data_IF_357347368891
#
_entry.id   IF_357347368891
#
_cell.length_a   1.000
_cell.length_b   1.000
_cell.length_c   1.000
_cell.angle_alpha   90.00
_cell.angle_beta   90.00
_cell.angle_gamma   90.00
#
_symmetry.space_group_name_H-M   'P 1'
#
loop_
_entity.id
_entity.type
_entity.pdbx_description
1 polymer ?
#
# COMPACT_ATOMS: atom_id res chain seq x y z
N UNK A 1 -7.87 -37.93 10.40
CA UNK A 1 -7.31 -37.92 11.58
C UNK A 1 -5.83 -38.03 10.74
N UNK A 2 -5.69 -36.89 9.86
CA UNK A 2 -3.85 -37.34 9.35
C UNK A 2 -3.08 -36.05 9.86
N UNK A 3 -1.61 -36.92 10.42
CA UNK A 3 -0.43 -36.02 11.09
C UNK A 3 -0.33 -34.96 10.97
N UNK A 4 -0.14 -33.75 11.73
CA UNK A 4 0.30 -32.45 11.51
C UNK A 4 1.61 -32.79 11.22
N UNK A 5 2.30 -32.84 10.18
CA UNK A 5 4.10 -32.37 9.61
C UNK A 5 4.61 -32.07 10.83
N UNK A 6 5.05 -32.15 11.84
CA UNK A 6 5.61 -31.22 12.38
C UNK A 6 7.35 -30.90 11.88
N UNK A 7 7.98 -29.84 11.65
CA UNK A 7 8.94 -30.16 11.19
C UNK A 7 9.89 -29.83 12.45
N UNK A 8 9.18 -30.58 13.34
CA UNK A 8 10.23 -30.80 14.68
C UNK A 8 10.47 -32.06 15.07
N UNK A 9 11.22 -32.71 13.87
CA UNK A 9 12.03 -33.73 14.46
C UNK A 9 13.42 -33.28 14.87
N UNK A 10 13.28 -32.90 16.03
CA UNK A 10 14.36 -33.04 17.48
C UNK A 10 14.76 -34.25 16.92
N UNK A 11 16.19 -34.57 16.48
CA UNK A 11 16.91 -35.77 16.12
C UNK A 11 17.51 -35.59 17.09
N UNK A 12 17.14 -36.73 17.90
CA UNK A 12 18.17 -37.33 19.22
C UNK A 12 19.29 -37.53 18.43
N UNK A 13 20.27 -36.45 18.69
CA UNK A 13 21.74 -36.17 17.91
C UNK A 13 22.51 -37.37 19.13
N UNK A 14 23.11 -38.25 18.59
CA UNK A 14 24.46 -38.52 19.24
C UNK A 14 25.34 -37.44 19.20
N UNK A 15 25.90 -37.38 20.79
CA UNK A 15 26.33 -36.13 21.32
C UNK A 15 28.16 -35.78 21.12
N UNK A 16 28.60 -36.26 19.68
CA UNK A 16 30.00 -36.68 19.42
C UNK A 16 29.79 -36.25 18.28
N UNK A 17 29.03 -35.59 17.58
CA UNK A 17 29.49 -35.13 15.86
C UNK A 17 29.42 -33.54 16.32
N UNK A 18 30.55 -32.69 15.42
CA UNK A 18 30.06 -31.37 16.07
C UNK A 18 29.07 -30.62 14.82
N UNK A 19 28.04 -29.80 15.91
CA UNK A 19 26.61 -29.32 15.30
C UNK A 19 27.02 -28.45 14.24
N UNK A 20 27.75 -28.87 13.03
CA UNK A 20 27.85 -27.54 11.91
C UNK A 20 26.63 -26.56 11.70
N UNK A 21 26.49 -25.61 12.08
CA UNK A 21 25.16 -25.07 11.84
C UNK A 21 25.55 -24.59 10.16
N UNK A 22 24.40 -24.64 9.63
CA UNK A 22 24.22 -24.67 7.91
C UNK A 22 24.53 -23.25 7.65
N UNK A 23 25.10 -23.07 6.74
CA UNK A 23 25.17 -21.37 6.22
C UNK A 23 23.38 -20.77 5.28
N UNK A 24 23.28 -19.57 5.67
CA UNK A 24 22.78 -18.85 5.22
C UNK A 24 22.45 -19.71 4.24
N UNK A 25 23.51 -19.30 2.98
CA UNK A 25 22.65 -19.97 1.87
C UNK A 25 22.25 -21.27 1.53
N UNK A 26 22.84 -22.72 2.29
CA UNK A 26 22.19 -23.52 2.14
C UNK A 26 20.71 -23.90 2.81
N UNK A 27 20.66 -22.76 4.05
CA UNK A 27 19.17 -22.80 4.16
C UNK A 27 18.29 -22.04 2.96
N UNK A 28 18.76 -20.99 2.73
CA UNK A 28 18.65 -20.27 1.22
C UNK A 28 18.08 -21.84 0.30
N UNK A 29 18.76 -22.09 -0.32
CA UNK A 29 18.85 -23.06 -1.28
C UNK A 29 18.00 -23.93 -1.20
N UNK A 30 17.92 -24.93 0.28
CA UNK A 30 17.05 -25.88 0.55
C UNK A 30 15.42 -25.49 0.82
N UNK A 31 15.47 -24.39 1.25
CA UNK A 31 13.94 -23.63 1.27
C UNK A 31 13.17 -24.05 -0.08
N UNK A 32 14.37 -23.20 -1.04
CA UNK A 32 13.79 -23.25 -2.91
C UNK A 32 13.57 -24.77 -3.26
N UNK A 33 14.40 -25.55 -2.66
CA UNK A 33 14.26 -27.36 -3.24
C UNK A 33 12.46 -27.87 -2.48
N UNK A 34 12.53 -27.52 -1.08
CA UNK A 34 11.85 -27.64 -0.37
C UNK A 34 9.87 -27.35 -0.78
N UNK A 35 10.13 -25.96 -1.49
CA UNK A 35 9.13 -25.30 -2.78
C UNK A 35 8.44 -26.38 -3.49
N UNK A 36 9.16 -26.91 -4.13
CA UNK A 36 8.87 -27.80 -5.41
C UNK A 36 8.16 -29.04 -4.88
N UNK A 37 8.15 -29.26 -3.47
CA UNK A 37 7.04 -30.33 -2.72
C UNK A 37 5.73 -30.03 -2.73
N UNK A 38 5.74 -28.86 -3.22
CA UNK A 38 4.43 -28.05 -3.14
C UNK A 38 3.29 -28.27 -3.57
N UNK A 39 3.26 -29.10 -4.76
CA UNK A 39 2.35 -29.12 -5.78
C UNK A 39 1.25 -30.35 -5.71
N UNK A 40 1.83 -31.50 -4.54
CA UNK A 40 1.07 -32.78 -4.35
C UNK A 40 0.39 -32.22 -2.63
N UNK A 41 0.72 -31.23 -2.40
CA UNK A 41 -0.28 -30.63 -1.14
C UNK A 41 -1.69 -30.39 -1.39
N UNK A 42 -2.65 -30.75 -0.57
CA UNK A 42 -4.10 -30.33 -1.09
C UNK A 42 -3.93 -28.85 -0.28
N UNK A 43 -4.84 -27.80 -0.87
CA UNK A 43 -4.73 -26.27 -0.99
C UNK A 43 -4.49 -25.79 0.28
N UNK A 44 -5.50 -25.94 1.40
CA UNK A 44 -5.25 -25.61 2.83
C UNK A 44 -3.94 -26.12 3.43
N UNK A 45 -3.28 -26.99 2.97
CA UNK A 45 -1.90 -27.36 3.48
C UNK A 45 -0.92 -26.70 2.81
N UNK A 46 -1.36 -26.36 1.39
CA UNK A 46 -0.24 -25.44 0.33
C UNK A 46 -0.27 -24.02 1.21
N UNK A 47 -1.71 -23.74 1.09
CA UNK A 47 -1.21 -22.11 2.17
C UNK A 47 -0.29 -22.16 3.34
N UNK A 48 -0.48 -22.84 3.90
CA UNK A 48 0.24 -23.10 5.14
C UNK A 48 1.49 -23.59 5.40
N UNK A 49 2.02 -24.13 4.44
CA UNK A 49 3.20 -24.32 3.72
C UNK A 49 4.08 -22.62 2.91
N UNK A 50 3.33 -22.58 2.29
CA UNK A 50 3.64 -21.19 1.58
C UNK A 50 4.08 -20.04 2.45
N UNK A 51 2.87 -19.73 3.50
CA UNK A 51 3.21 -18.99 4.76
C UNK A 51 4.74 -19.27 5.72
N UNK A 52 4.91 -20.26 5.45
CA UNK A 52 6.01 -21.38 6.40
C UNK A 52 7.19 -20.84 5.78
N UNK A 53 7.36 -20.77 4.14
CA UNK A 53 8.72 -20.71 3.46
C UNK A 53 8.65 -18.88 3.47
N UNK A 54 7.64 -18.16 3.52
CA UNK A 54 7.91 -16.76 3.22
C UNK A 54 8.65 -16.34 4.71
N UNK A 55 8.15 -16.76 6.15
CA UNK A 55 8.53 -16.58 7.36
C UNK A 55 10.20 -16.84 7.46
N UNK A 56 10.81 -18.28 6.77
CA UNK A 56 11.46 -18.93 7.13
C UNK A 56 12.66 -17.91 6.22
N UNK A 57 12.15 -17.08 5.02
CA UNK A 57 13.08 -16.46 3.80
C UNK A 57 13.04 -14.90 4.64
N UNK A 58 11.87 -14.71 5.76
CA UNK A 58 12.65 -13.56 6.15
C UNK A 58 13.72 -13.30 7.39
N UNK A 59 13.59 -14.89 8.10
CA UNK A 59 15.00 -14.70 8.92
C UNK A 59 15.79 -15.01 8.42
N UNK A 60 15.90 -15.42 6.93
CA UNK A 60 17.73 -15.60 5.94
C UNK A 60 17.81 -14.06 5.37
N UNK A 61 16.69 -13.57 5.08
CA UNK A 61 16.75 -12.07 4.94
C UNK A 61 17.47 -11.12 5.89
N UNK A 62 16.98 -11.46 7.11
CA UNK A 62 17.56 -10.67 8.43
C UNK A 62 19.36 -11.15 9.24
N UNK A 63 19.51 -12.79 8.39
CA UNK A 63 20.56 -13.20 8.76
C UNK A 63 21.68 -12.64 7.93
N UNK A 64 21.71 -12.39 6.82
CA UNK A 64 22.44 -12.59 5.57
C UNK A 64 21.90 -11.30 4.62
N UNK A 65 23.23 -10.00 4.50
CA UNK A 65 22.38 -8.82 3.78
C UNK A 65 22.71 -9.19 2.23
N UNK A 66 24.00 -10.36 2.16
CA UNK A 66 23.72 -10.30 0.55
C UNK A 66 22.78 -10.85 0.24
N UNK A 67 21.80 -11.76 0.74
CA UNK A 67 20.33 -12.65 0.38
C UNK A 67 19.25 -11.68 0.55
N UNK A 68 19.21 -10.64 1.83
CA UNK A 68 18.25 -9.77 1.80
C UNK A 68 17.62 -9.41 0.39
N UNK A 69 17.90 -8.86 -0.27
CA UNK A 69 16.88 -8.49 -1.31
C UNK A 69 16.41 -9.61 -1.87
N UNK A 70 16.88 -10.58 -2.60
CA UNK A 70 16.45 -12.21 -2.66
C UNK A 70 15.27 -12.44 -2.28
N UNK A 71 15.53 -13.38 -0.99
CA UNK A 71 15.10 -13.53 0.73
C UNK A 71 13.62 -12.96 0.48
N UNK A 72 13.52 -11.07 0.54
CA UNK A 72 12.42 -10.81 0.83
C UNK A 72 11.63 -10.23 -0.54
N UNK A 73 12.52 -10.68 -1.58
CA UNK A 73 11.36 -10.75 -2.81
C UNK A 73 10.72 -12.21 -3.00
N UNK A 74 11.35 -13.20 -2.90
CA UNK A 74 10.77 -14.59 -2.95
C UNK A 74 9.51 -14.78 -1.69
N UNK A 75 10.06 -14.00 -0.54
CA UNK A 75 9.14 -14.03 0.49
C UNK A 75 8.08 -13.77 -0.29
N UNK A 76 8.11 -12.16 -0.44
CA UNK A 76 6.87 -12.03 -0.73
C UNK A 76 6.39 -12.44 -2.05
N UNK A 77 6.60 -13.13 -2.95
CA UNK A 77 5.99 -14.12 -3.96
C UNK A 77 5.41 -15.19 -3.32
N UNK A 78 5.41 -15.83 -2.15
CA UNK A 78 5.14 -16.78 -1.39
C UNK A 78 4.12 -15.84 -0.67
N UNK A 79 4.16 -15.15 -0.04
CA UNK A 79 2.48 -14.44 0.27
C UNK A 79 2.16 -14.05 -0.48
N UNK A 80 2.25 -13.94 -1.93
CA UNK A 80 1.08 -13.55 -2.76
C UNK A 80 0.70 -14.80 -3.00
N UNK A 81 1.36 -16.32 -3.15
CA UNK A 81 0.82 -17.44 -3.63
C UNK A 81 -0.03 -17.94 -2.39
N UNK A 82 0.11 -17.68 -1.34
CA UNK A 82 -0.65 -18.19 -0.12
C UNK A 82 -1.69 -17.71 0.58
N UNK A 83 -1.75 -16.43 -0.70
CA UNK A 83 -3.05 -15.65 -0.47
C UNK A 83 -3.89 -16.22 -1.19
N UNK A 84 -3.34 -16.35 -2.17
CA UNK A 84 -3.82 -16.71 -3.87
C UNK A 84 -4.90 -18.06 -3.77
N UNK A 85 -4.02 -18.79 -3.15
CA UNK A 85 -4.19 -20.64 -3.20
C UNK A 85 -5.59 -21.00 -2.17
N UNK A 86 -6.22 -20.21 -1.21
CA UNK A 86 -7.13 -20.22 -0.43
C UNK A 86 -8.10 -19.49 -0.45
N UNK A 87 -9.31 -19.52 -0.56
CA UNK A 87 -10.58 -18.51 -0.70
C UNK A 87 -10.26 -17.22 -0.45
N UNK A 88 -9.95 -17.27 -1.89
CA UNK A 88 -9.30 -15.80 -2.59
C UNK A 88 -10.95 -15.14 -2.13
N UNK A 89 -10.64 -14.16 -1.69
CA UNK A 89 -11.56 -13.00 -1.53
C UNK A 89 -11.41 -11.59 -1.99
N UNK A 90 -12.32 -10.64 -2.07
CA UNK A 90 -12.21 -9.50 -2.59
C UNK A 90 -10.61 -9.02 -1.72
N UNK A 91 -10.66 -8.96 -0.43
CA UNK A 91 -10.09 -8.21 0.45
C UNK A 91 -8.43 -8.76 0.05
N UNK A 92 -8.19 -10.59 0.09
CA UNK A 92 -7.11 -11.48 -0.42
C UNK A 92 -6.48 -10.57 -1.51
N UNK A 93 -7.44 -10.41 -2.33
CA UNK A 93 -6.72 -10.13 -4.27
C UNK A 93 -6.20 -8.62 -3.87
N UNK A 94 -6.84 -8.16 -3.00
CA UNK A 94 -6.52 -6.49 -2.78
C UNK A 94 -5.05 -6.59 -1.96
N UNK A 95 -4.32 -7.37 -1.17
CA UNK A 95 -3.50 -7.52 -0.74
C UNK A 95 -2.52 -8.20 -1.33
N UNK A 96 -3.09 -9.48 -2.27
CA UNK A 96 -2.04 -9.42 -3.32
C UNK A 96 -1.64 -8.94 -4.43
N UNK A 97 -2.88 -8.12 -5.22
CA UNK A 97 -2.25 -7.06 -6.18
C UNK A 97 -1.59 -6.12 -5.09
N UNK A 98 -1.43 -5.80 -4.24
CA UNK A 98 -0.76 -4.95 -3.48
C UNK A 98 0.92 -4.92 -3.30
N UNK A 99 1.01 -6.69 -2.76
CA UNK A 99 2.52 -7.56 -2.84
C UNK A 99 2.54 -7.23 -3.90
N UNK A 100 2.31 -7.93 -5.26
CA UNK A 100 2.81 -7.82 -6.59
C UNK A 100 3.02 -6.20 -7.53
N UNK A 101 2.51 -5.16 -7.08
CA UNK A 101 2.82 -4.01 -7.20
C UNK A 101 4.31 -3.68 -6.62
N UNK A 102 4.72 -4.17 -5.13
CA UNK A 102 5.74 -3.89 -4.23
C UNK A 102 6.72 -4.51 -5.48
N UNK A 103 5.89 -6.09 -5.12
CA UNK A 103 7.45 -7.00 -6.59
C UNK A 103 7.76 -5.97 -7.69
N UNK A 104 7.02 -5.53 -8.03
CA UNK A 104 7.31 -5.06 -9.79
C UNK A 104 7.67 -3.70 -9.87
N UNK A 105 7.66 -2.79 -8.33
CA UNK A 105 8.47 -1.24 -8.16
C UNK A 105 9.45 -1.16 -7.42
N UNK A 106 9.71 -2.41 -5.95
CA UNK A 106 10.32 -2.14 -5.29
C UNK A 106 11.84 -3.07 -5.71
N UNK A 107 12.06 -4.02 -6.45
CA UNK A 107 13.08 -4.96 -7.16
C UNK A 107 13.40 -4.76 -8.46
N UNK A 108 14.83 -4.97 -8.59
CA UNK A 108 15.65 -4.82 -9.99
C UNK A 108 16.35 -6.16 -10.32
N UNK A 109 16.59 -6.09 -11.48
CA UNK A 109 17.57 -7.90 -11.87
C UNK A 109 17.08 -8.43 -12.61
N UNK A 110 15.63 -8.83 -11.90
CA UNK A 110 15.49 -9.75 -12.56
C UNK A 110 15.53 -10.20 -13.91
N UNK A 111 15.32 -11.37 -13.94
CA UNK A 111 15.70 -11.87 -15.47
C UNK A 111 14.43 -12.01 -16.02
N UNK A 112 14.46 -11.87 -17.53
CA UNK A 112 12.81 -11.50 -18.60
C UNK A 112 11.77 -12.76 -18.08
N UNK A 113 12.49 -13.82 -17.62
CA UNK A 113 11.66 -15.23 -17.15
C UNK A 113 10.93 -14.64 -15.78
N UNK A 114 12.08 -13.96 -15.05
CA UNK A 114 11.09 -13.49 -14.09
C UNK A 114 9.79 -12.87 -13.98
N UNK A 115 10.58 -11.62 -14.52
CA UNK A 115 9.20 -10.64 -14.76
C UNK A 115 8.27 -11.07 -15.41
N UNK A 116 8.29 -12.17 -16.04
CA UNK A 116 6.88 -12.48 -16.98
C UNK A 116 5.76 -13.28 -15.94
N UNK A 117 6.65 -13.78 -14.94
CA UNK A 117 6.01 -14.77 -13.87
C UNK A 117 5.23 -13.74 -12.94
N UNK A 118 6.40 -12.65 -12.57
CA UNK A 118 5.16 -12.13 -12.02
C UNK A 118 4.21 -10.90 -12.47
N UNK A 119 4.10 -10.92 -13.80
CA UNK A 119 3.52 -9.80 -14.33
C UNK A 119 2.02 -10.64 -14.61
N UNK A 120 2.19 -12.28 -15.02
CA UNK A 120 0.86 -13.54 -14.88
C UNK A 120 0.20 -13.44 -13.92
N UNK A 121 1.23 -13.54 -12.48
CA UNK A 121 0.56 -13.34 -11.36
C UNK A 121 -0.20 -11.93 -10.80
N UNK A 122 0.41 -10.69 -11.29
CA UNK A 122 -0.47 -9.89 -11.18
C UNK A 122 -1.64 -9.35 -11.98
N UNK A 123 -1.51 -10.15 -13.24
CA UNK A 123 -2.55 -10.00 -14.27
C UNK A 123 -3.88 -11.05 -13.75
N UNK A 124 -3.48 -11.95 -13.10
CA UNK A 124 -4.19 -13.75 -12.35
C UNK A 124 -5.10 -13.22 -11.09
N UNK A 125 -4.25 -11.79 -10.05
CA UNK A 125 -5.05 -11.36 -9.19
C UNK A 125 -6.00 -10.47 -9.72
N UNK A 126 -5.59 -9.30 -10.94
CA UNK A 126 -6.64 -8.73 -11.34
C UNK A 126 -7.97 -9.23 -12.07
N UNK A 127 -7.86 -10.14 -12.89
CA UNK A 127 -9.16 -11.73 -13.30
C UNK A 127 -9.70 -11.88 -12.15
N UNK A 128 -8.81 -12.24 -11.17
CA UNK A 128 -10.20 -13.45 -10.18
C UNK A 128 -10.80 -12.12 -9.28
N UNK A 129 -9.86 -11.05 -9.16
CA UNK A 129 -10.84 -9.70 -8.60
C UNK A 129 -12.14 -9.30 -9.23
N UNK A 130 -11.87 -9.45 -10.63
CA UNK A 130 -13.14 -9.41 -11.25
C UNK A 130 -13.64 -9.95 -11.19
N UNK A 131 -13.33 -11.22 -11.22
CA UNK A 131 -14.64 -12.81 -11.24
C UNK A 131 -15.48 -12.80 -10.00
N UNK A 132 -14.96 -12.11 -8.60
CA UNK A 132 -15.52 -12.01 -7.41
C UNK A 132 -16.46 -10.52 -7.85
N UNK A 133 -16.26 -9.29 -8.23
CA UNK A 133 -16.81 -8.43 -8.26
C UNK A 133 -18.20 -8.83 -9.12
N UNK A 134 -19.25 -8.77 -8.35
CA UNK A 134 -20.38 -8.41 -9.45
C UNK A 134 -20.70 -7.10 -9.43
N UNK A 135 -20.25 -5.70 -9.41
CA UNK A 135 -20.40 -4.77 -10.17
C UNK A 135 -18.85 -4.43 -10.21
N UNK A 136 -18.28 -4.25 -11.54
CA UNK A 136 -17.20 -3.60 -11.93
C UNK A 136 -17.44 -2.62 -12.42
N UNK A 137 -16.59 -1.34 -11.42
CA UNK A 137 -16.19 -0.16 -12.06
C UNK A 137 -15.82 -0.08 -13.22
N UNK A 138 -16.09 0.93 -14.08
CA UNK A 138 -15.08 1.30 -14.81
C UNK A 138 -14.43 1.60 -15.06
N UNK A 139 -13.22 1.94 -14.50
CA UNK A 139 -11.91 1.95 -14.48
C UNK A 139 -11.39 0.65 -14.22
N UNK A 140 -11.76 -0.43 -13.34
CA UNK A 140 -11.34 -1.75 -13.43
C UNK A 140 -11.50 -2.60 -14.53
N UNK A 141 -12.34 -2.37 -15.19
CA UNK A 141 -12.78 -3.16 -16.83
C UNK A 141 -11.36 -2.76 -17.61
N UNK A 142 -11.24 -0.91 -17.76
CA UNK A 142 -10.42 0.20 -18.85
C UNK A 142 -8.98 -0.38 -18.36
N UNK A 143 -8.63 -1.38 -17.01
CA UNK A 143 -6.97 -1.26 -16.75
C UNK A 143 -7.25 -2.79 -17.17
N UNK A 144 -8.30 -3.78 -17.08
CA UNK A 144 -8.08 -4.97 -17.16
C UNK A 144 -7.78 -5.39 -18.92
N UNK A 145 -8.91 -4.21 -19.24
CA UNK A 145 -8.23 -4.21 -21.17
C UNK A 145 -7.18 -4.36 -21.38
N UNK A 146 -6.66 -3.01 -20.92
CA UNK A 146 -5.58 -2.69 -21.19
C UNK A 146 -4.36 -3.31 -21.08
N UNK A 147 -4.35 -4.19 -19.88
CA UNK A 147 -3.76 -5.57 -19.69
C UNK A 147 -3.66 -6.54 -20.56
N UNK A 148 -4.85 -7.04 -20.79
CA UNK A 148 -5.38 -8.21 -22.02
C UNK A 148 -4.85 -7.67 -23.13
N UNK A 149 -4.81 -6.54 -23.44
CA UNK A 149 -4.40 -5.73 -24.84
C UNK A 149 -2.86 -5.62 -25.15
N UNK A 150 -2.12 -5.48 -23.90
CA UNK A 150 -0.84 -5.92 -23.80
C UNK A 150 -0.35 -7.01 -24.02
N UNK A 151 -0.71 -7.84 -23.39
CA UNK A 151 -0.23 -9.51 -22.93
C UNK A 151 -0.67 -9.61 -24.24
N UNK A 152 -1.33 -9.16 -25.33
CA UNK A 152 -1.60 -9.69 -26.75
C UNK A 152 -0.58 -9.08 -27.83
N UNK A 153 -0.23 -8.19 -27.10
CA UNK A 153 1.09 -7.69 -28.03
C UNK A 153 1.99 -8.46 -27.58
N UNK A 154 2.64 -8.80 -26.90
CA UNK A 154 4.13 -9.45 -25.80
C UNK A 154 3.31 -11.16 -26.78
N UNK A 155 2.53 -11.88 -26.67
CA UNK A 155 2.22 -13.09 -26.61
C UNK A 155 2.27 -13.66 -28.28
N UNK A 156 2.14 -12.64 -29.06
CA UNK A 156 2.04 -12.73 -30.51
C UNK A 156 0.80 -13.80 -31.12
N UNK A 157 -0.30 -13.80 -31.08
CA UNK A 157 -1.16 -14.41 -31.36
C UNK A 157 -1.71 -14.57 -32.43
N UNK A 158 -2.00 -15.48 -33.18
CA UNK A 158 -2.68 -15.65 -34.65
C UNK A 158 -3.76 -14.48 -34.93
N UNK A 159 -4.32 -13.45 -35.88
CA UNK A 159 -4.98 -12.65 -35.84
C UNK A 159 -6.42 -13.01 -35.75
N UNK A 160 -6.70 -14.44 -36.10
CA UNK A 160 -7.95 -15.21 -35.82
C UNK A 160 -8.57 -14.79 -34.44
N UNK A 161 -7.62 -16.11 -34.13
CA UNK A 161 -7.54 -15.71 -32.54
C UNK A 161 -7.73 -14.68 -31.44
N UNK A 162 -7.35 -13.69 -32.35
CA UNK A 162 -7.68 -12.29 -31.85
C UNK A 162 -9.13 -11.58 -31.76
N UNK A 163 -8.90 -11.50 -33.44
CA UNK A 163 -10.77 -11.20 -33.33
C UNK A 163 -11.72 -12.18 -32.49
N UNK A 164 -11.23 -13.15 -32.49
CA UNK A 164 -12.46 -13.59 -31.62
C UNK A 164 -12.76 -13.09 -30.09
N UNK A 165 -11.34 -13.05 -29.25
CA UNK A 165 -11.17 -12.70 -28.39
C UNK A 165 -11.75 -11.06 -27.92
N UNK A 166 -11.30 -10.35 -29.43
CA UNK A 166 -11.56 -9.12 -29.05
C UNK A 166 -13.20 -8.98 -29.21
N UNK A 167 -14.31 -9.93 -29.75
CA UNK A 167 -15.68 -9.83 -30.14
C UNK A 167 -15.86 -10.42 -28.60
N UNK A 168 -15.55 -11.14 -28.33
CA UNK A 168 -15.86 -11.97 -26.96
C UNK A 168 -15.50 -10.63 -25.59
N UNK A 169 -14.85 -10.10 -25.75
CA UNK A 169 -14.02 -9.02 -24.98
C UNK A 169 -15.32 -7.62 -24.56
N UNK A 170 -15.78 -7.26 -25.95
CA UNK A 170 -16.36 -6.37 -26.26
C UNK A 170 -18.04 -6.70 -25.89
N UNK A 171 -18.32 -8.23 -26.27
CA UNK A 171 -19.80 -8.60 -26.74
C UNK A 171 -20.33 -9.73 -25.12
N UNK A 172 -19.49 -9.73 -24.62
CA UNK A 172 -19.36 -11.43 -23.24
C UNK A 172 -19.29 -10.78 -21.85
N UNK A 173 -19.63 -11.45 -21.27
CA UNK A 173 -20.03 -11.34 -19.79
C UNK A 173 -18.41 -11.35 -19.36
N UNK A 174 -17.53 -10.12 -18.94
CA UNK A 174 -16.10 -9.70 -18.67
C UNK A 174 -15.54 -11.21 -17.60
N UNK A 175 -16.51 -11.49 -16.55
CA UNK A 175 -16.46 -12.79 -15.99
C UNK A 175 -16.05 -13.78 -15.94
N UNK A 176 -16.73 -14.42 -16.83
CA UNK A 176 -16.72 -15.05 -17.61
C UNK A 176 -15.39 -15.80 -18.32
N UNK A 177 -15.03 -14.70 -18.87
CA UNK A 177 -13.67 -14.74 -19.89
C UNK A 177 -12.69 -14.56 -18.77
N UNK A 178 -12.57 -13.99 -17.72
CA UNK A 178 -12.07 -13.96 -16.81
C UNK A 178 -11.76 -15.37 -15.77
N UNK A 179 -13.35 -15.81 -16.15
CA UNK A 179 -13.13 -17.06 -15.07
C UNK A 179 -12.34 -18.56 -15.98
N UNK A 180 -12.43 -18.10 -17.46
CA UNK A 180 -12.05 -19.35 -18.50
C UNK A 180 -10.64 -19.00 -18.31
N UNK A 181 -9.85 -17.51 -18.15
CA UNK A 181 -8.60 -17.38 -18.25
C UNK A 181 -7.52 -17.68 -17.05
N UNK A 182 -8.25 -17.64 -15.61
CA UNK A 182 -8.04 -18.17 -14.64
C UNK A 182 -8.24 -19.49 -14.70
N UNK A 183 -8.63 -20.04 -14.87
CA UNK A 183 -8.66 -21.69 -15.42
C UNK A 183 -7.32 -22.24 -16.12
N UNK A 184 -7.11 -21.37 -17.30
CA UNK A 184 -5.58 -21.48 -17.81
C UNK A 184 -4.48 -21.30 -16.97
N UNK A 185 -4.49 -19.93 -16.58
CA UNK A 185 -3.31 -19.26 -15.77
C UNK A 185 -3.17 -20.20 -14.28
N UNK A 186 -4.06 -20.72 -13.90
CA UNK A 186 -4.12 -21.32 -12.52
C UNK A 186 -3.21 -22.47 -12.24
N UNK A 187 -3.22 -23.29 -13.70
CA UNK A 187 -2.34 -24.33 -14.48
C UNK A 187 -0.90 -23.64 -14.21
N UNK A 188 -0.52 -22.67 -14.92
CA UNK A 188 0.63 -22.08 -15.40
C UNK A 188 1.06 -21.38 -13.74
N UNK A 189 0.41 -20.73 -13.29
CA UNK A 189 0.46 -19.91 -11.97
C UNK A 189 1.08 -20.92 -10.42
N UNK A 190 0.53 -21.55 -10.86
CA UNK A 190 0.23 -22.90 -9.72
C UNK A 190 1.50 -23.81 -9.85
N UNK A 191 1.48 -24.37 -10.87
CA UNK A 191 2.89 -24.96 -11.63
C UNK A 191 3.88 -24.75 -11.49
N UNK A 192 3.91 -23.09 -11.74
CA UNK A 192 5.51 -22.81 -12.31
C UNK A 192 6.25 -22.80 -10.81
N UNK A 193 6.95 -24.25 -11.03
CA UNK A 193 8.19 -24.02 -10.31
C UNK A 193 8.81 -23.50 -9.70
N UNK A 194 9.33 -22.64 -8.58
CA UNK A 194 10.06 -21.62 -8.20
C UNK A 194 11.97 -21.78 -8.55
N UNK A 195 12.16 -22.84 -9.28
CA UNK A 195 12.91 -23.00 -9.93
C UNK A 195 13.82 -22.15 -10.73
N UNK A 196 13.09 -20.57 -11.23
CA UNK A 196 13.68 -19.55 -11.75
C UNK A 196 14.48 -18.87 -10.76
N UNK A 197 14.62 -19.01 -9.58
CA UNK A 197 15.31 -18.03 -8.55
C UNK A 197 16.48 -19.04 -8.36
N UNK A 198 17.41 -17.86 -8.25
CA UNK A 198 19.12 -18.71 -7.88
C UNK A 198 19.33 -17.62 -6.74
N UNK A 199 20.05 -18.48 -5.78
CA UNK A 199 21.07 -17.34 -4.80
C UNK A 199 21.64 -16.30 -5.22
N UNK A 200 22.45 -16.35 -6.54
CA UNK A 200 23.01 -15.44 -7.36
C UNK A 200 22.40 -15.12 -8.19
N UNK A 201 21.05 -14.75 -8.06
CA UNK A 201 20.34 -13.63 -8.82
C UNK A 201 20.77 -11.97 -8.54
N UNK A 202 20.96 -11.31 -9.53
CA UNK A 202 21.21 -9.92 -9.53
C UNK A 202 20.53 -9.26 -8.48
N UNK A 203 19.30 -9.86 -7.93
CA UNK A 203 17.93 -8.82 -7.23
C UNK A 203 18.34 -7.78 -6.66
N UNK A 204 17.94 -6.42 -6.98
CA UNK A 204 18.78 -5.10 -5.57
C UNK A 204 17.22 -5.05 -5.67
N UNK A 205 17.04 -4.52 -4.42
CA UNK A 205 16.02 -4.27 -3.33
C UNK A 205 16.33 -2.24 -3.53
N UNK A 206 15.49 -1.41 -3.63
CA UNK A 206 15.36 -0.25 -3.27
C UNK A 206 14.95 0.30 -2.18
N UNK A 207 15.84 0.83 -1.23
CA UNK A 207 15.75 1.21 0.15
C UNK A 207 16.20 2.73 0.38
N UNK A 208 14.96 3.91 0.94
CA UNK A 208 15.14 4.84 1.18
C UNK A 208 15.25 4.91 2.88
N UNK A 209 16.05 5.61 3.34
CA UNK A 209 16.04 6.56 4.77
C UNK A 209 16.16 7.41 5.14
N UNK A 210 15.13 7.99 6.31
CA UNK A 210 15.12 9.40 6.51
C UNK A 210 16.18 9.56 6.89
N UNK A 211 17.40 10.21 6.83
CA UNK A 211 18.30 11.23 7.76
C UNK A 211 17.80 12.39 8.81
N UNK A 212 17.10 12.96 7.99
CA UNK A 212 16.56 13.98 8.81
C UNK A 212 14.68 14.19 8.08
N UNK A 213 13.79 14.11 8.86
CA UNK A 213 13.55 13.72 10.51
C UNK A 213 13.90 12.13 10.01
N UNK A 214 14.68 11.69 11.50
CA UNK A 214 15.07 10.11 11.70
C UNK A 214 13.97 9.32 12.20
N UNK A 215 12.87 10.08 12.94
CA UNK A 215 11.71 9.87 13.47
C UNK A 215 10.33 10.84 13.51
N UNK A 216 9.24 10.28 13.98
CA UNK A 216 8.43 11.03 14.43
C UNK A 216 8.73 12.35 14.93
N UNK A 217 7.78 13.74 14.57
CA UNK A 217 8.27 15.13 15.04
C UNK A 217 7.54 15.47 16.17
N UNK A 218 7.79 15.55 17.19
CA UNK A 218 7.17 15.67 18.27
C UNK A 218 6.62 17.18 18.28
N UNK A 219 7.63 17.96 18.08
CA UNK A 219 7.54 19.46 18.10
C UNK A 219 6.21 19.72 17.24
N UNK A 220 5.45 20.39 17.72
CA UNK A 220 4.42 21.15 17.44
C UNK A 220 4.82 22.58 16.43
N UNK A 221 4.54 22.10 15.19
CA UNK A 221 4.95 22.89 14.04
C UNK A 221 3.80 23.93 13.59
N UNK A 222 3.96 25.31 14.65
CA UNK A 222 2.67 26.36 14.59
C UNK A 222 2.81 26.95 13.18
N UNK A 223 1.98 27.47 12.36
CA UNK A 223 1.78 27.89 11.02
C UNK A 223 0.60 29.06 11.25
N UNK A 224 0.38 29.91 9.98
CA UNK A 224 -0.53 30.56 9.80
C UNK A 224 -1.80 30.10 9.61
N UNK A 225 -2.88 29.86 9.09
CA UNK A 225 -3.75 29.63 8.26
C UNK A 225 -3.88 30.16 7.04
N UNK A 226 -3.44 29.55 5.71
CA UNK A 226 -3.16 29.83 4.60
C UNK A 226 -2.22 30.03 4.04
N UNK A 227 -1.03 29.76 5.44
CA UNK A 227 0.36 29.75 4.82
C UNK A 227 0.80 28.27 4.54
N UNK A 228 1.75 27.98 4.36
CA UNK A 228 2.50 26.67 4.12
C UNK A 228 3.95 26.35 5.19
N UNK A 229 3.84 25.35 5.81
CA UNK A 229 4.88 24.95 6.80
C UNK A 229 5.85 24.03 6.34
N UNK A 230 6.99 24.19 6.22
CA UNK A 230 7.69 23.39 5.10
C UNK A 230 9.18 22.17 6.47
N UNK A 231 8.87 21.08 6.38
CA UNK A 231 10.12 20.68 6.63
C UNK A 231 11.16 19.98 6.15
N UNK A 232 12.36 20.63 6.25
CA UNK A 232 13.58 19.94 5.59
C UNK A 232 13.78 18.37 5.72
N UNK A 233 13.59 17.73 4.50
CA UNK A 233 13.90 16.34 4.55
C UNK A 233 15.03 15.98 3.79
N UNK A 234 16.13 15.19 4.46
CA UNK A 234 17.18 14.76 3.86
C UNK A 234 17.18 12.82 3.79
N UNK A 235 17.28 12.15 2.85
CA UNK A 235 17.27 10.91 2.74
C UNK A 235 18.17 10.80 1.65
N UNK A 236 18.94 8.88 2.51
CA UNK A 236 19.84 8.13 1.44
C UNK A 236 18.94 7.30 0.77
N UNK A 237 18.87 7.25 -0.80
CA UNK A 237 18.49 6.17 -1.38
C UNK A 237 18.96 5.12 -1.86
N UNK A 238 18.74 4.14 -1.73
CA UNK A 238 19.88 2.76 -2.63
C UNK A 238 19.27 1.91 -3.65
N UNK A 239 19.67 1.55 -4.88
CA UNK A 239 19.55 0.65 -5.47
C UNK A 239 18.64 1.64 -6.02
N UNK A 240 17.83 2.86 -6.23
CA UNK A 240 17.29 4.03 -7.20
C UNK A 240 17.66 4.15 -8.40
N UNK A 241 17.05 3.72 -9.40
CA UNK A 241 17.37 3.88 -10.88
C UNK A 241 17.33 5.81 -10.92
N UNK A 242 17.82 6.41 -11.36
CA UNK A 242 17.54 8.00 -11.65
C UNK A 242 16.14 8.24 -12.85
N UNK A 243 15.43 7.18 -13.34
CA UNK A 243 14.43 7.03 -14.01
C UNK A 243 13.35 6.79 -13.02
N UNK A 244 13.14 6.36 -12.07
CA UNK A 244 11.98 6.12 -10.89
C UNK A 244 11.60 7.66 -10.43
N UNK A 245 10.68 7.72 -10.71
CA UNK A 245 9.86 9.02 -10.41
C UNK A 245 9.25 8.55 -8.67
N UNK A 246 10.09 9.42 -7.52
CA UNK A 246 10.42 9.30 -6.67
C UNK A 246 9.86 10.24 -5.71
N UNK A 247 8.43 10.33 -5.23
CA UNK A 247 7.38 11.65 -4.65
C UNK A 247 7.41 11.46 -2.74
N UNK A 248 7.03 12.14 -2.81
CA UNK A 248 6.90 12.13 -0.96
C UNK A 248 5.12 12.51 -0.91
N UNK A 249 4.63 11.45 -0.62
CA UNK A 249 3.18 11.32 0.20
C UNK A 249 2.97 11.96 1.18
N UNK A 250 1.84 12.96 1.57
CA UNK A 250 1.96 13.87 2.89
C UNK A 250 0.19 13.27 3.23
N UNK A 251 0.10 12.63 3.42
CA UNK A 251 -1.22 12.27 3.85
C UNK A 251 -1.66 13.13 5.64
N UNK A 252 -3.06 13.70 5.02
CA UNK A 252 -3.65 14.22 6.11
C UNK A 252 -4.86 13.89 7.09
N UNK A 253 -5.23 13.74 8.30
CA UNK A 253 -6.39 13.42 9.28
C UNK A 253 -7.63 12.92 8.86
N UNK A 254 -7.95 14.01 7.76
CA UNK A 254 -8.91 13.27 6.69
C UNK A 254 -8.93 12.53 5.54
N UNK A 255 -7.61 11.65 5.59
CA UNK A 255 -7.27 10.94 4.27
C UNK A 255 -7.19 11.47 3.30
N UNK A 256 -7.26 13.09 3.15
CA UNK A 256 -6.99 13.31 1.49
C UNK A 256 -4.97 13.16 1.64
N UNK A 257 -4.97 13.10 0.71
CA UNK A 257 -3.29 12.98 0.54
C UNK A 257 -2.78 14.00 -0.89
N UNK A 258 -1.25 14.25 -0.45
CA UNK A 258 -0.49 14.80 -1.57
C UNK A 258 0.63 14.25 -2.01
N UNK A 259 0.76 14.66 -2.97
CA UNK A 259 2.16 13.94 -3.41
C UNK A 259 3.20 15.02 -4.12
N UNK A 260 4.54 15.17 -3.34
CA UNK A 260 5.18 16.46 -3.28
C UNK A 260 6.51 15.67 -4.82
N UNK A 261 6.45 16.10 -5.77
CA UNK A 261 7.62 15.70 -6.48
C UNK A 261 8.77 16.08 -6.17
N UNK A 262 9.63 15.08 -5.84
CA UNK A 262 11.56 15.53 -5.91
C UNK A 262 11.93 15.43 -7.22
N UNK A 263 12.48 17.26 -6.78
CA UNK A 263 13.42 17.94 -8.17
C UNK A 263 14.79 17.25 -8.48
N UNK A 264 15.03 16.88 -9.84
CA UNK A 264 16.20 16.09 -10.07
C UNK A 264 17.46 16.97 -9.47
N UNK A 265 17.06 18.59 -9.66
CA UNK A 265 18.39 18.70 -8.87
C UNK A 265 18.83 18.81 -7.36
N UNK A 266 17.80 18.58 -6.84
CA UNK A 266 18.41 18.26 -4.83
C UNK A 266 18.36 16.38 -5.19
N UNK A 267 19.12 15.67 -5.76
CA UNK A 267 19.35 14.34 -5.89
C UNK A 267 20.46 14.57 -6.13
N UNK A 268 21.92 13.99 -5.32
CA UNK A 268 23.07 13.74 -5.57
C UNK A 268 23.80 12.60 -5.32
N UNK A 269 24.28 12.36 -6.19
CA UNK A 269 25.02 10.82 -6.39
C UNK A 269 26.13 10.82 -5.27
N UNK A 270 26.31 9.78 -4.57
CA UNK A 270 27.15 9.53 -3.60
C UNK A 270 28.19 8.06 -4.48
N UNK A 271 29.54 9.04 -4.57
CA UNK A 271 30.63 7.95 -4.90
C UNK A 271 30.98 6.58 -4.63
N UNK A 272 30.72 6.41 -3.75
CA UNK A 272 31.18 5.77 -2.16
C UNK A 272 30.50 4.03 -2.40
N UNK A 273 29.03 4.35 -2.90
CA UNK A 273 27.74 2.54 -2.51
C UNK A 273 26.80 3.03 -3.48
N UNK A 274 27.23 3.69 -5.04
CA UNK A 274 26.10 3.72 -6.02
C UNK A 274 24.50 4.46 -5.24
N UNK A 275 24.90 5.02 -4.23
CA UNK A 275 23.59 5.36 -2.93
C UNK A 275 23.20 6.80 -3.87
N UNK A 276 22.13 7.65 -3.72
CA UNK A 276 21.81 9.15 -3.98
C UNK A 276 21.04 9.58 -2.32
N UNK A 277 21.93 10.63 -2.53
CA UNK A 277 21.52 11.37 -1.10
C UNK A 277 20.11 12.78 -1.80
N UNK A 278 19.24 12.65 -1.35
CA UNK A 278 18.02 13.25 -1.68
C UNK A 278 17.43 14.52 -0.71
N UNK A 279 17.77 15.99 -0.71
CA UNK A 279 17.44 17.13 -0.29
C UNK A 279 16.35 17.74 -0.18
N UNK A 280 15.03 17.52 0.08
CA UNK A 280 13.87 17.83 0.05
C UNK A 280 13.50 18.72 0.89
N UNK A 281 11.94 19.09 0.82
CA UNK A 281 11.40 19.90 1.53
C UNK A 281 10.17 19.89 0.82
N UNK A 282 9.51 18.87 2.54
CA UNK A 282 7.92 18.25 2.54
C UNK A 282 6.96 19.86 3.41
N UNK A 283 6.35 20.10 1.97
CA UNK A 283 5.74 21.77 2.47
C UNK A 283 3.80 20.76 2.77
N UNK A 284 3.12 21.19 4.37
CA UNK A 284 2.15 21.26 4.53
C UNK A 284 1.30 22.90 4.11
N UNK A 285 0.13 22.72 3.86
CA UNK A 285 -0.52 23.36 3.79
C UNK A 285 -2.27 23.48 4.33
N UNK A 286 -3.09 23.98 5.06
CA UNK A 286 -4.43 23.51 4.94
C UNK A 286 -5.02 25.10 5.37
N UNK A 287 -6.04 24.98 5.31
CA UNK A 287 -6.88 25.82 5.54
C UNK A 287 -8.25 26.31 6.40
N UNK A 288 -8.13 24.81 7.31
CA UNK A 288 -9.34 25.35 8.07
C UNK A 288 -8.78 24.32 9.46
N UNK A 289 -7.74 24.13 9.53
CA UNK A 289 -8.10 23.21 11.07
C UNK A 289 -7.91 24.09 12.13
N UNK A 290 -8.89 24.08 13.28
CA UNK A 290 -9.44 24.57 14.20
C UNK A 290 -8.23 23.90 15.51
N UNK A 291 -7.88 22.90 15.73
CA UNK A 291 -6.88 22.20 16.56
C UNK A 291 -5.64 21.72 16.21
N UNK A 292 -4.75 21.78 16.73
CA UNK A 292 -3.89 20.64 16.50
C UNK A 292 -3.92 19.29 15.60
N UNK A 293 -2.98 19.00 14.54
CA UNK A 293 -3.79 17.73 13.81
C UNK A 293 -2.32 16.91 13.04
N UNK A 294 -2.56 15.73 13.45
CA UNK A 294 -1.39 15.08 12.65
C UNK A 294 -1.21 14.87 11.18
N UNK A 295 0.05 14.89 10.47
CA UNK A 295 -0.36 14.60 9.07
C UNK A 295 1.27 13.92 9.38
N UNK A 296 1.01 12.82 8.30
CA UNK A 296 1.98 11.54 8.18
C UNK A 296 2.86 12.16 6.78
N UNK A 297 4.16 12.11 6.55
CA UNK A 297 4.41 12.13 5.20
C UNK A 297 5.54 10.39 4.90
N UNK A 298 5.61 9.99 3.92
CA UNK A 298 6.24 8.83 3.47
C UNK A 298 6.76 8.55 1.81
N UNK A 299 7.93 8.23 1.71
CA UNK A 299 8.18 8.28 0.02
C UNK A 299 7.67 6.80 -0.57
N UNK A 300 7.22 7.34 -1.55
CA UNK A 300 6.31 6.40 -2.51
C UNK A 300 7.56 6.77 -3.73
N UNK A 301 7.20 5.26 -4.35
CA UNK A 301 7.58 5.02 -5.93
C UNK A 301 6.89 4.55 -6.87
N UNK A 302 6.60 5.08 -7.91
CA UNK A 302 5.79 4.14 -9.03
C UNK A 302 6.45 4.00 -9.69
N UNK A 303 5.64 2.54 -10.05
CA UNK A 303 6.40 1.96 -11.25
C UNK A 303 6.84 2.31 -12.58
N UNK A 304 8.00 2.09 -12.73
CA UNK A 304 8.75 2.68 -14.21
C UNK A 304 7.79 2.03 -15.03
N UNK A 305 7.82 2.49 -16.75
CA UNK A 305 7.04 2.10 -17.53
C UNK A 305 7.42 0.77 -18.35
N UNK A 306 8.96 0.89 -17.97
CA UNK A 306 9.60 -0.26 -18.48
C UNK A 306 9.23 -2.00 -17.74
N UNK A 307 8.85 -1.59 -16.45
CA UNK A 307 8.77 -2.88 -15.49
C UNK A 307 6.85 -3.16 -15.24
N UNK A 308 6.42 -2.25 -15.66
CA UNK A 308 4.48 -2.14 -15.29
C UNK A 308 3.94 -1.49 -16.73
N UNK A 309 3.62 -2.25 -17.82
CA UNK A 309 3.19 -1.58 -18.37
C UNK A 309 1.70 -1.80 -18.42
N UNK A 310 0.69 -2.10 -16.88
CA UNK A 310 -0.09 -2.92 -16.39
C UNK A 310 -1.13 -1.73 -15.62
N UNK A 311 0.16 -1.23 -14.78
CA UNK A 311 -0.56 -0.10 -13.71
C UNK A 311 -0.77 1.51 -14.12
N UNK A 312 -1.91 1.96 -14.03
CA UNK A 312 -2.15 3.72 -14.33
C UNK A 312 -0.99 4.48 -13.65
N UNK A 313 0.01 4.99 -14.84
CA UNK A 313 0.70 5.94 -14.24
C UNK A 313 0.40 6.66 -12.55
N UNK A 314 -1.06 7.48 -12.66
CA UNK A 314 -1.73 8.15 -12.19
C UNK A 314 -1.90 7.90 -10.56
N UNK A 315 -2.30 6.80 -10.27
CA UNK A 315 -3.24 6.50 -8.95
C UNK A 315 -2.49 5.23 -8.43
N UNK A 316 -1.11 4.95 -8.82
CA UNK A 316 -0.50 2.84 -8.55
C UNK A 316 1.10 3.63 -8.03
N UNK A 317 1.22 4.27 -6.60
CA UNK A 317 2.79 4.19 -6.37
C UNK A 317 2.75 3.20 -5.06
N UNK A 318 3.76 2.10 -4.80
CA UNK A 318 4.05 1.90 -3.63
C UNK A 318 4.89 2.87 -2.27
N UNK A 319 4.43 2.87 -1.21
CA UNK A 319 5.25 3.28 -0.12
C UNK A 319 6.25 2.52 0.07
N UNK A 320 7.25 2.91 0.43
CA UNK A 320 8.53 2.26 0.41
C UNK A 320 9.38 2.51 1.87
N UNK A 321 8.85 3.53 2.74
CA UNK A 321 9.43 4.10 4.01
C UNK A 321 7.97 4.38 4.80
N UNK A 322 8.51 3.69 6.43
CA UNK A 322 7.71 3.98 7.20
C UNK A 322 7.18 5.32 7.60
N UNK A 323 5.79 5.28 7.82
CA UNK A 323 5.17 6.70 7.45
C UNK A 323 5.73 7.61 8.95
N UNK A 324 6.45 9.11 8.68
CA UNK A 324 6.52 10.08 9.82
C UNK A 324 5.70 11.00 10.50
N UNK A 325 5.27 10.69 11.74
CA UNK A 325 3.96 11.63 12.08
C UNK A 325 4.79 13.19 12.21
N UNK A 326 3.98 14.14 12.20
CA UNK A 326 4.28 15.74 12.76
C UNK A 326 2.93 16.05 13.04
N UNK A 327 3.34 16.43 14.34
CA UNK A 327 1.80 17.39 14.94
C UNK A 327 2.19 19.39 14.40
N UNK A 328 0.78 19.39 13.47
CA UNK A 328 1.01 20.78 13.09
C UNK A 328 -0.44 21.52 13.73
N UNK A 329 0.01 22.73 14.33
CA UNK A 329 -0.83 23.72 14.80
C UNK A 329 -0.95 25.06 14.17
N UNK A 330 -2.33 25.25 13.53
CA UNK A 330 -2.66 26.58 12.80
C UNK A 330 -2.52 27.68 14.15
N UNK A 331 -1.63 28.40 14.21
CA UNK A 331 -1.35 30.18 15.05
C UNK A 331 -2.47 30.74 14.71
N UNK A 332 -3.50 31.22 15.81
CA UNK A 332 -4.18 32.60 15.42
C UNK A 332 -3.63 33.64 15.55
N UNK A 333 -3.63 34.60 15.00
CA UNK A 333 -3.55 35.79 15.55
C UNK A 333 -4.76 36.26 16.14
N UNK A 334 -4.26 36.03 17.12
CA UNK A 334 -5.16 36.93 18.20
C UNK A 334 -5.18 38.52 17.47
N UNK A 335 -6.30 38.81 16.70
CA UNK A 335 -6.25 40.22 16.76
C UNK A 335 -6.43 40.76 17.83
N UNK A 336 -5.00 41.75 17.76
CA UNK A 336 -5.73 42.48 18.70
C UNK A 336 -6.45 43.80 18.38
N UNK A 337 -7.59 43.31 18.73
CA UNK A 337 -8.64 44.24 19.01
C UNK A 337 -7.93 45.33 19.59
N UNK A 338 -7.17 45.67 19.19
CA UNK A 338 -6.75 47.61 19.49
C UNK A 338 -8.60 47.73 20.19
N UNK A 339 -9.27 47.96 21.24
CA UNK A 339 -10.43 49.09 21.16
C UNK A 339 -9.12 50.50 20.92
N UNK A 340 -10.29 50.65 20.17
CA UNK A 340 -9.82 52.38 19.75
C UNK A 340 -10.93 52.84 21.00
N UNK A 341 -10.65 52.83 22.08
CA UNK A 341 -10.86 53.92 22.87
C UNK A 341 -11.04 55.22 22.20
N UNK A 342 -12.45 55.53 22.16
CA UNK A 342 -12.78 56.76 21.45
C UNK A 342 -12.49 58.08 22.48
N UNK A 343 -11.81 58.47 21.80
CA UNK A 343 -11.20 60.02 22.70
C UNK A 343 -12.44 60.83 22.19
N UNK A 344 -13.42 60.42 22.85
CA UNK A 344 -14.57 61.45 22.76
C UNK A 344 -13.97 63.00 23.91
N UNK A 345 -13.00 63.42 23.30
CA UNK A 345 -13.16 64.92 24.20
C UNK A 345 -14.27 65.66 24.41
N UNK A 346 -14.87 65.52 25.21
CA UNK A 346 -15.26 67.40 26.01
C UNK A 346 -15.25 66.66 27.71
N UNK A 347 -15.27 67.75 28.48
CA UNK A 347 -15.94 68.49 29.41
C UNK A 347 -15.69 67.58 30.89
N UNK A 348 -15.40 68.21 32.09
CA UNK A 348 -15.19 69.38 31.87
C UNK A 348 -13.95 69.25 33.54
N UNK A 349 -13.60 70.58 33.96
CA UNK A 349 -12.78 70.47 35.31
C UNK A 349 -13.20 70.55 36.27
N UNK A 350 -12.48 70.14 37.41
CA UNK A 350 -12.06 70.89 38.57
C UNK A 350 -10.32 70.04 39.23
N UNK A 351 -10.06 70.62 40.16
CA UNK A 351 -8.71 70.77 40.69
C UNK A 351 -8.75 70.37 41.88
N UNK A 352 -7.55 70.11 42.55
CA UNK A 352 -7.30 69.67 43.81
C UNK A 352 -7.33 68.27 44.62
N UNK A 353 -6.63 67.70 44.70
CA UNK A 353 -5.28 67.95 46.11
C UNK A 353 -4.26 66.44 46.16
N UNK A 354 -3.08 66.42 46.25
CA UNK A 354 -2.17 65.76 46.52
C UNK A 354 -2.13 64.71 47.99
N UNK A 355 -2.05 63.68 47.87
CA UNK A 355 -1.42 62.82 48.74
C UNK A 355 -1.05 61.75 48.72
N UNK A 356 0.65 61.87 48.73
CA UNK A 356 1.61 60.02 48.38
C UNK A 356 0.68 59.29 49.86
N UNK A 357 0.47 58.27 49.34
CA UNK A 357 0.70 57.07 50.26
C UNK A 357 1.83 55.89 49.31
N UNK A 358 2.59 55.69 49.96
CA UNK A 358 3.43 54.50 49.41
C UNK A 358 2.88 53.25 50.49
N UNK A 359 3.61 51.85 50.28
CA UNK A 359 3.24 50.27 50.47
C UNK A 359 1.92 50.09 50.72
N UNK A 360 1.59 48.55 50.01
CA UNK A 360 2.30 47.64 50.38
C UNK A 360 1.89 45.81 48.97
N UNK A 361 3.18 45.26 49.06
CA UNK A 361 2.25 43.89 48.95
C UNK A 361 0.88 43.14 48.62
N UNK A 362 0.75 42.22 48.06
CA UNK A 362 -0.30 40.64 48.28
C UNK A 362 0.00 39.37 47.27
N UNK A 363 0.40 38.65 48.13
CA UNK A 363 0.80 37.10 47.49
C UNK A 363 -0.73 36.83 46.70
N UNK A 364 -0.32 35.73 46.41
CA UNK A 364 -1.48 34.61 46.23
C UNK A 364 -2.35 34.86 44.69
N UNK A 365 -2.29 33.52 44.21
CA UNK A 365 -2.19 32.00 44.23
C UNK A 365 -1.89 31.49 43.02
N UNK A 366 -1.02 30.31 43.24
CA UNK A 366 -1.11 29.40 42.64
C UNK A 366 -1.75 28.46 42.51
N UNK A 367 -2.42 27.72 41.61
CA UNK A 367 -3.02 26.90 41.27
C UNK A 367 -2.92 25.84 40.16
N UNK A 368 -2.18 24.89 41.11
CA UNK A 368 -1.54 23.05 40.76
C UNK A 368 -3.01 22.68 40.82
N UNK A 369 -3.42 21.47 39.73
CA UNK A 369 -4.39 20.79 39.58
C UNK A 369 -3.39 19.48 39.16
N UNK A 370 -3.35 18.87 40.03
CA UNK A 370 -3.19 17.40 40.01
C UNK A 370 -4.61 16.97 40.63
N UNK A 371 -3.76 15.60 40.96
CA UNK A 371 -5.56 14.51 41.40
C UNK A 371 -6.21 14.28 39.99
N UNK A 372 -6.59 12.87 39.87
CA UNK A 372 -6.35 11.52 40.63
C UNK A 372 -6.13 10.63 39.23
N UNK A 373 -5.38 9.67 39.38
CA UNK A 373 -5.13 8.26 38.98
C UNK A 373 -6.32 7.17 39.70
N UNK A 374 -7.39 6.43 39.50
CA UNK A 374 -8.30 5.50 40.08
C UNK A 374 -8.00 4.07 39.50
N UNK A 375 -7.21 3.16 40.03
CA UNK A 375 -7.26 2.05 39.84
C UNK A 375 -9.00 1.37 40.10
N UNK A 376 -9.38 0.35 38.61
CA UNK A 376 -9.31 -0.83 38.96
C UNK A 376 -10.05 -1.80 39.72
N UNK A 377 -11.43 -2.42 39.08
CA UNK A 377 -12.16 -3.35 39.46
C UNK A 377 -12.65 -3.59 37.83
N UNK A 378 -12.27 -5.79 38.83
CA UNK A 378 -12.68 -6.84 37.78
C UNK A 378 -14.42 -7.03 37.73
N UNK A 379 -14.65 -8.58 37.62
CA UNK A 379 -16.18 -8.91 37.77
C UNK A 379 -16.84 -8.85 36.07
N UNK A 380 -17.01 -9.71 35.93
CA UNK A 380 -17.58 -11.13 35.89
C UNK A 380 -17.96 -11.79 34.78
N UNK A 381 -17.62 -12.99 34.65
CA UNK A 381 -18.35 -13.91 33.74
C UNK A 381 -19.99 -14.17 33.97
N UNK A 382 -20.60 -13.96 32.80
CA UNK A 382 -22.23 -14.63 32.76
C UNK A 382 -22.30 -15.33 31.29
N UNK A 383 -21.68 -16.81 31.43
CA UNK A 383 -22.42 -16.96 30.21
C UNK A 383 -24.26 -17.59 30.11
N UNK A 384 -24.52 -18.05 29.35
CA UNK A 384 -26.17 -18.99 28.69
C UNK A 384 -26.43 -19.10 27.47
N UNK A 385 -26.10 -19.97 26.76
CA UNK A 385 -27.18 -21.25 26.57
C UNK A 385 -28.50 -20.57 26.35
N UNK A 386 -29.15 -21.09 25.65
CA UNK A 386 -29.94 -21.75 24.40
C UNK A 386 -30.30 -21.38 23.16
N UNK A 387 -30.44 -22.67 22.55
CA UNK A 387 -31.20 -22.97 21.61
C UNK A 387 -32.22 -22.00 20.96
N UNK A 388 -32.26 -21.91 19.87
CA UNK A 388 -33.73 -22.14 19.36
C UNK A 388 -33.78 -22.56 17.46
N UNK A 389 -34.14 -23.54 17.95
CA UNK A 389 -34.78 -24.19 16.29
C UNK A 389 -35.59 -22.96 15.40
N UNK A 390 -35.76 -22.90 13.68
CA UNK A 390 -36.92 -23.59 13.16
C UNK A 390 -36.67 -23.50 11.24
N UNK A 391 -36.57 -24.58 11.15
CA UNK A 391 -37.60 -24.30 9.82
C UNK A 391 -38.75 -23.80 9.59
N UNK A 392 -38.33 -22.84 8.47
CA UNK A 392 -39.72 -22.67 7.40
C UNK A 392 -39.09 -22.84 6.07
N UNK A 393 -39.86 -23.29 5.40
CA UNK A 393 -39.84 -23.58 3.68
C UNK A 393 -41.30 -22.87 3.52
N UNK A 394 -41.32 -21.92 2.77
CA UNK A 394 -42.57 -21.33 1.91
C UNK A 394 -42.07 -20.90 0.39
N UNK A 395 -42.32 -21.56 -1.01
CA UNK A 395 -42.80 -21.54 -1.06
C UNK A 395 -43.34 -19.98 -2.34
N UNK A 396 -42.96 -20.25 -3.78
CA UNK A 396 -43.84 -19.06 -4.86
C UNK A 396 -44.54 -18.44 -4.71
N UNK A 397 -44.77 -17.11 -5.38
CA UNK A 397 -44.68 -16.88 -6.67
C UNK A 397 -44.55 -15.71 -7.12
N UNK A 398 -44.08 -15.23 -8.35
CA UNK A 398 -44.98 -14.18 -8.79
C UNK A 398 -44.24 -13.55 -10.12
N UNK A 399 -44.49 -14.13 -11.42
CA UNK A 399 -44.36 -13.29 -12.75
C UNK A 399 -44.91 -11.80 -12.12
N UNK A 400 -44.38 -10.90 -12.67
CA UNK A 400 -44.82 -9.70 -13.60
C UNK A 400 -43.75 -9.18 -15.12
N UNK A 401 -44.52 -9.25 -16.18
CA UNK A 401 -43.86 -8.69 -17.50
C UNK A 401 -44.49 -7.30 -17.08
N UNK A 402 -43.99 -6.58 -17.61
CA UNK A 402 -44.63 -5.25 -18.66
C UNK A 402 -43.34 -4.19 -18.13
N UNK A 403 -42.95 -3.18 -19.33
CA UNK A 403 -43.61 -2.91 -21.07
C UNK A 403 -41.67 -2.22 -21.50
N UNK A 404 -41.95 -2.52 -22.71
CA UNK A 404 -41.39 -1.80 -23.82
C UNK A 404 -41.47 -0.23 -24.30
N UNK A 405 -40.45 0.14 -23.73
CA UNK A 405 -40.04 1.76 -24.81
C UNK A 405 -39.13 2.11 -25.54
N UNK A 406 -39.33 2.04 -26.84
CA UNK A 406 -38.69 1.93 -27.76
C UNK A 406 -38.22 3.73 -27.91
N UNK A 407 -36.80 3.87 -27.43
CA UNK A 407 -36.36 4.94 -27.97
C UNK A 407 -35.73 5.28 -29.56
N UNK A 408 -36.71 5.98 -30.50
CA UNK A 408 -36.12 5.95 -31.71
C UNK A 408 -35.37 7.02 -31.85
N UNK A 409 -34.06 6.78 -32.77
CA UNK A 409 -33.11 7.37 -33.23
C UNK A 409 -33.37 8.14 -34.56
N UNK A 410 -33.28 9.49 -34.64
CA UNK A 410 -33.35 10.13 -36.03
C UNK A 410 -32.49 9.92 -36.83
N UNK A 411 -32.55 8.95 -38.48
CA UNK A 411 -31.98 9.73 -39.38
C UNK A 411 -31.28 10.82 -39.45
N UNK A 412 -29.83 11.25 -40.13
CA UNK A 412 -29.79 12.52 -40.92
C UNK A 412 -28.51 11.68 -41.81
N UNK A 413 -28.89 11.55 -42.71
CA UNK A 413 -27.92 11.59 -44.22
C UNK A 413 -27.64 12.84 -44.56
N UNK A 414 -26.55 12.56 -45.51
CA UNK A 414 -26.16 13.76 -46.84
C UNK A 414 -24.83 14.67 -46.10
N UNK A 415 -23.90 14.90 -46.57
CA UNK A 415 -23.57 15.14 -48.06
C UNK A 415 -22.06 14.78 -48.12
N UNK A 416 -21.53 13.96 -49.34
CA UNK A 416 -20.87 14.23 -50.81
C UNK A 416 -19.18 14.37 -50.38
N UNK A 417 -18.49 13.50 -51.18
CA UNK A 417 -17.62 13.81 -51.66
C UNK A 417 -16.74 15.09 -52.39
N UNK A 418 -15.46 14.97 -52.38
CA UNK A 418 -14.70 15.59 -52.94
C UNK A 418 -13.48 15.00 -53.48
N UNK A 419 -12.89 14.13 -54.09
CA UNK A 419 -11.87 13.90 -54.25
C UNK A 419 -10.11 15.19 -54.49
N UNK A 420 -9.58 14.61 -54.21
CA UNK A 420 -8.29 14.95 -54.84
C UNK A 420 -6.67 14.00 -54.03
#
# INVERSE_FOLDING_TARGET
>A
SFSRVQLTKTFDVDTSLPVTIPSSHDVFERILKLSEQSQDLHPNDRQKFYRSLAAELHKVAEMDIDLLAISECISLYYEVLAVITYQCNTRNCLKALSICKHLLTVFHGYSEKQLLVFQELHLYCHLFLISIQTKLTTNVRQRCYKHIQWQRNQLKLNDEQQKDIDEKLLHTNLISYAQQYISIMSKNVLSNKTNFFKANDPIRMVSVKFLEPESNIEQVLEFLPGLSVSISCLMNAKNLDRQQNINIKVTYLDGQYCLLPINDDNIRTLTEDNSLRIDSKVTFSHQHWLRPCYATFSVVLFPTRSQCFVMDINDEFVEITRPIRVLLHPKYLRHRLRKKHSIDEQSTMSATTVEQLDIADDDNDEHETEWLDETGVDEEETGHMDDDESEMDTSQDDEQIEYVERRKTPDSDEDEEMSY
#
